data_IF_402654554925
#
_entry.id   IF_402654554925
#
_cell.length_a   1.000
_cell.length_b   1.000
_cell.length_c   1.000
_cell.angle_alpha   90.00
_cell.angle_beta   90.00
_cell.angle_gamma   90.00
#
_symmetry.space_group_name_H-M   'P 1'
#
loop_
_entity.id
_entity.type
_entity.pdbx_description
1 polymer ?
#
# COMPACT_ATOMS: atom_id res chain seq x y z
N UNK A 1 18.40 -3.67 22.91
CA UNK A 1 18.39 -3.04 21.13
C UNK A 1 17.33 -4.37 20.13
N UNK A 2 16.63 -3.99 19.80
CA UNK A 2 15.49 -4.16 19.50
C UNK A 2 16.26 -5.06 18.22
N UNK A 3 16.32 -6.27 17.63
CA UNK A 3 16.44 -6.50 16.34
C UNK A 3 15.30 -6.44 15.27
N UNK A 4 15.71 -5.36 14.55
CA UNK A 4 14.49 -5.60 13.47
C UNK A 4 14.18 -6.03 12.82
N UNK A 5 13.10 -6.67 11.93
CA UNK A 5 12.70 -7.82 11.13
C UNK A 5 12.53 -7.22 9.57
N UNK A 6 12.64 -8.05 8.79
CA UNK A 6 12.85 -7.56 7.37
C UNK A 6 11.48 -7.91 7.20
N UNK A 7 10.63 -7.45 6.08
CA UNK A 7 9.31 -7.34 5.42
C UNK A 7 9.72 -7.39 4.09
N UNK A 8 9.77 -8.87 3.42
CA UNK A 8 9.67 -8.70 1.92
C UNK A 8 8.62 -8.49 1.07
N UNK A 9 8.89 -8.39 -0.16
CA UNK A 9 7.38 -8.25 -1.07
C UNK A 9 6.65 -6.69 -1.08
N UNK A 10 7.67 -5.54 -0.97
CA UNK A 10 6.79 -4.39 -1.13
C UNK A 10 7.25 -3.85 -2.15
N UNK A 11 5.87 -3.58 -3.46
CA UNK A 11 6.31 -3.61 -4.81
C UNK A 11 5.93 -1.94 -5.00
N UNK A 12 7.04 -1.61 -5.83
CA UNK A 12 6.79 0.04 -6.43
C UNK A 12 7.01 -0.40 -7.65
N UNK A 13 5.47 0.23 -8.36
CA UNK A 13 5.39 0.33 -10.07
C UNK A 13 5.33 1.52 -10.45
N UNK A 14 5.39 1.49 -11.98
CA UNK A 14 4.57 2.79 -12.47
C UNK A 14 4.85 2.23 -13.78
N UNK A 15 3.74 1.72 -14.50
CA UNK A 15 3.67 1.32 -15.68
C UNK A 15 2.13 1.40 -16.46
N UNK A 16 2.66 1.42 -17.98
CA UNK A 16 1.09 1.76 -18.38
C UNK A 16 1.29 0.71 -19.75
N UNK A 17 0.22 0.12 -20.29
CA UNK A 17 -0.23 -0.51 -21.50
C UNK A 17 0.50 0.34 -22.99
N UNK A 18 0.52 -0.05 -24.04
CA UNK A 18 1.62 0.48 -25.41
C UNK A 18 0.54 1.58 -25.77
N UNK A 19 -0.75 1.50 -25.76
CA UNK A 19 -2.14 2.67 -25.81
C UNK A 19 -1.91 3.47 -24.85
N UNK A 20 -1.59 3.23 -23.37
CA UNK A 20 -1.87 4.05 -22.17
C UNK A 20 -2.97 4.65 -21.50
N UNK A 21 -3.68 3.63 -22.58
CA UNK A 21 -5.10 3.80 -22.03
C UNK A 21 -5.41 2.82 -20.17
N UNK A 22 -4.33 1.75 -19.87
CA UNK A 22 -4.44 1.34 -19.00
C UNK A 22 -2.78 1.65 -17.60
N UNK A 23 -2.98 2.13 -16.79
CA UNK A 23 -2.31 2.06 -16.01
C UNK A 23 -2.10 1.70 -14.71
N UNK A 24 -0.70 1.06 -14.13
CA UNK A 24 -1.21 0.51 -12.83
C UNK A 24 0.01 1.61 -12.04
N UNK A 25 -0.31 1.49 -10.76
CA UNK A 25 0.25 2.56 -9.84
C UNK A 25 0.88 1.65 -8.55
N UNK A 26 1.76 0.94 -8.09
CA UNK A 26 2.46 0.40 -7.22
C UNK A 26 3.37 0.95 -6.05
N UNK A 27 2.77 1.70 -4.69
CA UNK A 27 3.27 2.16 -4.10
C UNK A 27 3.90 1.87 -2.57
N UNK A 28 4.80 1.75 -1.94
CA UNK A 28 5.16 1.50 -0.44
C UNK A 28 5.06 2.50 0.71
N UNK A 29 4.41 2.44 1.85
CA UNK A 29 5.04 3.47 2.66
C UNK A 29 4.44 2.61 4.04
N UNK A 30 5.34 3.36 5.15
CA UNK A 30 5.91 3.06 6.55
C UNK A 30 4.89 3.32 7.48
N UNK A 31 4.05 2.82 8.56
CA UNK A 31 3.98 4.08 9.32
C UNK A 31 4.56 3.48 10.52
N UNK A 32 5.56 4.41 10.99
CA UNK A 32 6.51 4.38 11.98
C UNK A 32 5.98 4.91 13.42
N UNK A 33 6.73 4.38 14.33
CA UNK A 33 5.67 4.26 15.66
C UNK A 33 6.04 5.48 16.17
N UNK A 34 6.88 6.30 16.17
CA UNK A 34 7.41 7.39 16.45
C UNK A 34 7.29 8.36 15.88
N UNK A 35 7.11 8.72 14.09
CA UNK A 35 7.86 8.92 13.14
C UNK A 35 7.02 9.19 11.78
N UNK A 36 5.53 8.58 12.09
CA UNK A 36 3.89 8.94 11.47
C UNK A 36 4.50 8.23 9.64
N UNK A 37 3.71 8.72 8.85
CA UNK A 37 3.53 7.83 7.71
C UNK A 37 4.44 8.50 6.84
N UNK A 38 5.65 7.67 6.42
CA UNK A 38 6.69 7.81 5.60
C UNK A 38 6.44 7.38 4.08
N UNK A 39 6.93 7.42 3.25
CA UNK A 39 7.30 6.77 1.57
C UNK A 39 8.59 6.12 1.84
N UNK A 40 8.40 4.76 1.50
CA UNK A 40 9.55 3.78 1.74
C UNK A 40 10.79 4.38 1.04
N UNK A 41 10.69 4.29 -0.38
CA UNK A 41 11.91 5.28 -0.91
C UNK A 41 12.63 6.03 -0.07
N UNK A 42 11.99 6.88 0.69
CA UNK A 42 13.07 8.49 1.29
C UNK A 42 13.65 7.87 2.22
N UNK A 43 13.03 6.27 2.99
CA UNK A 43 14.36 5.90 3.91
C UNK A 43 14.94 4.68 3.35
N UNK A 44 16.34 5.57 2.92
CA UNK A 44 17.42 4.79 2.69
C UNK A 44 18.13 4.15 3.45
N UNK A 45 18.16 3.82 4.36
CA UNK A 45 18.87 3.28 5.62
C UNK A 45 17.71 1.99 6.09
N UNK A 46 16.51 2.04 5.52
CA UNK A 46 15.66 0.63 6.32
C UNK A 46 15.60 -0.26 4.71
N UNK A 47 16.24 0.07 3.51
CA UNK A 47 15.78 -0.61 2.53
C UNK A 47 17.10 -1.28 2.19
N UNK A 48 16.82 -3.07 3.04
CA UNK A 48 17.85 -3.86 2.99
C UNK A 48 17.74 -3.85 1.48
N UNK A 49 17.47 -4.24 0.33
CA UNK A 49 17.61 -4.60 -0.76
C UNK A 49 16.61 -4.23 -1.90
N UNK A 50 17.19 -4.12 -3.37
CA UNK A 50 16.14 -3.87 -3.90
C UNK A 50 16.21 -4.41 -5.16
N UNK A 51 15.14 -5.00 -5.97
CA UNK A 51 14.82 -6.48 -6.72
C UNK A 51 14.54 -5.69 -8.21
N UNK A 52 14.92 -5.56 -9.21
CA UNK A 52 14.23 -4.90 -10.31
C UNK A 52 13.59 -6.37 -10.93
N UNK A 53 11.83 -5.68 -11.51
CA UNK A 53 11.17 -7.06 -11.61
C UNK A 53 10.33 -6.77 -12.73
N UNK A 54 9.98 -7.66 -13.33
CA UNK A 54 9.31 -7.08 -15.24
C UNK A 54 7.60 -6.33 -14.50
N UNK A 55 7.20 -5.10 -14.92
CA UNK A 55 6.27 -4.49 -14.49
C UNK A 55 4.89 -5.35 -15.04
N UNK A 56 3.53 -4.78 -14.51
CA UNK A 56 2.45 -5.43 -14.97
C UNK A 56 2.11 -5.02 -16.78
N UNK A 57 2.19 -3.55 -17.41
CA UNK A 57 2.37 -3.39 -18.62
C UNK A 57 3.95 -3.15 -18.91
N UNK A 58 3.63 -3.25 -20.35
CA UNK A 58 4.88 -3.20 -21.14
C UNK A 58 5.57 -1.98 -21.53
N UNK A 59 5.31 -0.61 -20.88
CA UNK A 59 6.37 0.32 -21.01
C UNK A 59 6.35 1.00 -19.37
N UNK A 60 7.53 0.87 -18.70
CA UNK A 60 7.57 1.82 -17.51
C UNK A 60 8.64 0.75 -16.64
N UNK A 61 8.75 0.70 -15.43
CA UNK A 61 9.48 0.06 -14.36
C UNK A 61 8.78 -0.46 -13.00
N UNK A 62 9.08 -1.59 -12.72
CA UNK A 62 8.67 -1.95 -11.57
C UNK A 62 10.08 -2.85 -10.35
N UNK A 63 9.66 -2.50 -9.18
CA UNK A 63 10.73 -3.15 -8.41
C UNK A 63 10.41 -3.40 -7.04
N UNK A 64 10.62 -4.77 -6.59
CA UNK A 64 10.96 -5.22 -5.00
C UNK A 64 11.56 -4.93 -4.19
N UNK A 65 11.19 -4.21 -2.71
CA UNK A 65 11.96 -4.02 -1.93
C UNK A 65 11.85 -4.92 -1.05
N UNK A 66 12.84 -5.56 0.02
CA UNK A 66 13.15 -5.81 1.27
C UNK A 66 13.25 -4.61 2.26
N UNK A 67 12.38 -4.25 3.71
CA UNK A 67 12.50 -3.48 4.03
C UNK A 67 12.59 -3.80 5.66
N UNK A 68 13.76 -3.35 6.31
CA UNK A 68 13.89 -3.58 7.51
C UNK A 68 12.87 -2.69 8.32
N UNK A 69 12.04 -3.22 9.44
CA UNK A 69 11.29 -2.57 10.22
C UNK A 69 11.33 -3.30 11.93
N UNK A 70 11.31 -2.46 12.80
CA UNK A 70 10.92 -2.64 14.39
C UNK A 70 9.84 -2.72 14.59
N UNK A 71 9.59 -3.54 15.54
CA UNK A 71 8.43 -3.77 16.26
C UNK A 71 7.74 -2.03 16.62
N UNK A 72 6.19 -2.12 16.23
CA UNK A 72 5.53 -1.48 15.98
C UNK A 72 5.00 -0.58 14.66
N UNK A 73 6.47 -0.42 13.74
CA UNK A 73 5.66 -0.43 12.70
C UNK A 73 5.04 -1.00 11.49
N UNK A 74 4.14 -0.58 11.12
CA UNK A 74 3.43 -1.30 9.69
C UNK A 74 3.86 -0.85 8.35
N UNK A 75 4.26 -1.61 7.67
CA UNK A 75 5.20 -1.82 6.10
C UNK A 75 2.88 -1.58 5.36
N UNK A 76 3.04 -0.56 4.69
CA UNK A 76 1.72 -0.14 3.81
C UNK A 76 2.09 -0.72 2.48
N UNK A 77 1.67 -0.89 1.75
CA UNK A 77 1.21 -1.47 0.24
C UNK A 77 -0.03 -0.70 -0.32
N UNK A 78 0.06 -0.28 -1.55
CA UNK A 78 -1.13 0.15 -2.32
C UNK A 78 -0.75 -0.32 -3.65
N UNK A 79 -1.71 -0.21 -4.23
CA UNK A 79 -1.71 -0.89 -5.44
C UNK A 79 -3.32 -0.35 -6.57
N UNK A 80 -3.28 0.31 -7.59
CA UNK A 80 -3.97 1.26 -8.08
C UNK A 80 -3.67 0.36 -9.68
N UNK A 81 -4.94 0.19 -10.41
CA UNK A 81 -5.03 0.37 -12.00
C UNK A 81 -6.40 1.24 -12.35
N UNK A 82 -5.71 1.74 -13.42
CA UNK A 82 -7.05 2.83 -14.20
C UNK A 82 -6.97 1.85 -15.36
N UNK A 83 -8.41 1.52 -15.45
CA UNK A 83 -8.76 0.58 -16.71
C UNK A 83 -8.94 1.62 -18.10
N UNK A 84 -9.38 1.39 -19.37
CA UNK A 84 -9.27 2.18 -20.52
C UNK A 84 -10.73 3.12 -20.04
N UNK A 85 -11.69 2.75 -19.63
CA UNK A 85 -12.78 3.99 -19.01
C UNK A 85 -12.22 4.74 -18.20
N UNK A 86 -11.68 4.46 -17.61
CA UNK A 86 -10.15 5.69 -16.99
C UNK A 86 -11.08 5.47 -15.37
N UNK A 87 -11.57 4.22 -15.11
CA UNK A 87 -11.84 3.74 -13.52
C UNK A 87 -10.86 3.24 -13.17
N UNK A 88 -10.53 3.80 -11.34
CA UNK A 88 -9.78 3.25 -10.38
C UNK A 88 -9.69 2.30 -10.04
N UNK A 89 -9.65 1.27 -9.72
CA UNK A 89 -9.74 0.09 -8.98
C UNK A 89 -8.57 -0.46 -7.97
N UNK A 90 -8.43 -1.10 -7.03
CA UNK A 90 -7.18 -1.68 -6.70
C UNK A 90 -7.21 -1.82 -4.88
N UNK A 91 -6.68 -2.07 -4.14
CA UNK A 91 -6.25 -2.21 -2.60
C UNK A 91 -5.05 -1.51 -2.42
N UNK A 92 -5.63 -1.08 -0.86
CA UNK A 92 -4.42 -0.97 0.34
C UNK A 92 -4.41 -1.97 1.25
N UNK A 93 -3.25 -2.66 1.47
CA UNK A 93 -3.19 -3.62 2.22
C UNK A 93 -1.81 -3.09 3.62
N UNK A 94 -2.01 -3.96 4.71
CA UNK A 94 -0.91 -3.10 6.16
C UNK A 94 -0.88 -4.65 6.40
N UNK A 95 0.67 -4.53 6.79
CA UNK A 95 1.36 -5.71 7.55
C UNK A 95 1.96 -4.84 8.53
N UNK A 96 2.18 -5.89 9.52
CA UNK A 96 2.83 -5.60 10.90
C UNK A 96 4.11 -5.67 10.86
N UNK A 97 4.94 -5.56 11.52
CA UNK A 97 6.67 -5.59 11.45
C UNK A 97 6.98 -6.82 10.82
N UNK A 98 6.44 -7.61 11.37
CA UNK A 98 6.78 -9.48 10.96
C UNK A 98 6.57 -9.66 9.24
N UNK A 99 5.74 -8.68 8.88
CA UNK A 99 5.27 -8.74 7.47
C UNK A 99 4.21 -9.88 7.58
N UNK A 100 3.19 -9.85 8.45
CA UNK A 100 1.88 -10.91 8.46
C UNK A 100 0.77 -9.08 8.21
N UNK A 101 -0.03 -9.80 6.58
CA UNK A 101 -0.72 -8.77 6.60
C UNK A 101 -2.03 -8.83 7.86
N UNK A 102 -2.57 -7.65 8.19
CA UNK A 102 -2.78 -7.40 9.29
C UNK A 102 -4.76 -7.07 9.47
N UNK A 103 -4.88 -6.18 7.88
CA UNK A 103 -5.07 -5.75 6.59
C UNK A 103 -5.35 -5.12 5.60
N UNK A 104 -7.06 -5.59 5.01
CA UNK A 104 -6.76 -5.18 3.49
C UNK A 104 -8.10 -4.03 3.02
N UNK A 105 -8.03 -3.46 3.00
CA UNK A 105 -9.58 -2.59 2.16
C UNK A 105 -9.25 -2.43 0.75
N UNK A 106 -10.50 -2.71 -0.20
CA UNK A 106 -10.29 -2.95 -1.70
C UNK A 106 -10.80 -1.05 -1.88
N UNK A 107 -10.60 -0.94 -2.92
CA UNK A 107 -10.65 0.83 -3.78
C UNK A 107 -11.64 0.12 -4.87
N UNK A 108 -12.99 0.61 -4.96
CA UNK A 108 -13.37 0.47 -5.91
C UNK A 108 -14.78 1.62 -6.32
N UNK A 109 -14.87 2.62 -7.62
CA UNK A 109 -16.07 3.24 -7.49
C UNK A 109 -16.03 4.20 -6.34
N UNK A 110 -15.05 4.47 -5.88
CA UNK A 110 -14.93 5.72 -5.15
C UNK A 110 -15.02 5.12 -3.16
N UNK A 111 -15.75 3.52 -3.49
CA UNK A 111 -15.37 2.71 -1.86
C UNK A 111 -14.45 2.58 -1.38
N UNK A 112 -13.97 3.00 -0.13
CA UNK A 112 -13.04 1.81 0.78
C UNK A 112 -14.08 0.79 1.36
N UNK A 113 -13.77 -0.22 1.08
CA UNK A 113 -14.32 -1.39 1.95
C UNK A 113 -13.16 -2.61 2.10
N UNK A 114 -13.63 -3.47 3.76
CA UNK A 114 -13.04 -3.95 4.36
C UNK A 114 -12.48 -5.58 3.36
N UNK A 115 -11.69 -5.77 2.87
CA UNK A 115 -11.63 -7.21 2.61
C UNK A 115 -10.97 -8.25 3.39
N UNK A 116 -10.33 -8.19 4.13
CA UNK A 116 -9.62 -9.24 4.94
C UNK A 116 -9.11 -8.45 6.04
N UNK A 117 -8.74 -9.22 7.02
CA UNK A 117 -8.12 -8.85 8.69
C UNK A 117 -9.01 -7.60 9.85
N UNK A 118 -8.65 -7.37 10.70
CA UNK A 118 -8.96 -6.94 11.94
C UNK A 118 -9.64 -5.30 11.82
N UNK A 119 -10.65 -5.30 11.62
CA UNK A 119 -11.43 -3.56 12.14
C UNK A 119 -10.24 -2.40 13.07
N UNK A 120 -9.81 -3.17 13.65
CA UNK A 120 -9.00 -2.26 14.76
C UNK A 120 -7.52 -1.76 13.59
N UNK A 121 -7.22 -1.74 12.62
CA UNK A 121 -6.07 -1.41 11.46
C UNK A 121 -7.01 -0.29 10.34
N UNK A 122 -8.58 -0.44 10.47
CA UNK A 122 -9.08 0.67 9.68
C UNK A 122 -8.75 2.23 9.63
N UNK A 123 -7.95 3.12 11.16
CA UNK A 123 -7.93 3.93 11.49
C UNK A 123 -6.62 3.97 10.39
N UNK A 124 -5.96 2.96 10.01
CA UNK A 124 -4.07 3.50 8.90
C UNK A 124 -4.92 3.30 7.72
N UNK A 125 -6.23 2.48 7.22
CA UNK A 125 -6.80 3.17 6.32
C UNK A 125 -7.17 4.56 5.54
N UNK A 126 -7.57 4.81 6.59
CA UNK A 126 -8.29 6.50 6.31
C UNK A 126 -6.72 7.36 6.51
N UNK A 127 -6.04 7.21 7.65
CA UNK A 127 -4.72 7.79 7.21
C UNK A 127 -3.94 7.86 6.33
N UNK A 128 -3.30 6.71 5.52
CA UNK A 128 -3.14 6.96 4.08
C UNK A 128 -4.20 7.54 3.06
N UNK A 129 -5.42 7.36 3.04
CA UNK A 129 -6.28 7.87 2.03
C UNK A 129 -6.35 9.67 2.34
N UNK A 130 -6.12 10.01 3.27
CA UNK A 130 -6.61 11.48 3.71
C UNK A 130 -4.88 11.76 3.52
N UNK A 131 -3.38 11.57 3.19
CA UNK A 131 -2.52 11.82 3.39
C UNK A 131 -1.97 11.61 1.75
N UNK A 132 -2.78 10.70 0.97
CA UNK A 132 -2.54 10.60 -0.74
C UNK A 132 -3.77 11.36 -1.29
N UNK A 133 -4.60 11.70 -0.12
CA UNK A 133 -5.81 12.45 -0.94
C UNK A 133 -6.56 11.79 -2.01
N UNK A 134 -6.39 10.35 -1.50
CA UNK A 134 -7.37 9.69 -2.10
C UNK A 134 -8.47 10.05 -2.68
N UNK A 135 -9.47 9.89 -3.56
CA UNK A 135 -11.25 10.49 -3.86
C UNK A 135 -11.74 9.13 -2.92
N UNK A 136 -12.36 9.36 -2.06
CA UNK A 136 -13.01 8.33 -0.99
C UNK A 136 -14.32 8.90 -1.05
N UNK A 137 -15.50 8.19 -1.80
CA UNK A 137 -17.07 8.78 -1.25
C UNK A 137 -17.34 8.43 -0.09
N UNK A 138 -17.30 7.37 0.48
CA UNK A 138 -17.68 6.21 1.33
C UNK A 138 -16.97 5.29 1.66
N UNK A 139 -16.86 4.98 3.27
CA UNK A 139 -15.98 3.72 3.75
C UNK A 139 -16.83 2.90 4.37
N UNK A 140 -16.16 1.65 4.44
CA UNK A 140 -17.22 0.41 4.86
C UNK A 140 -15.70 -0.52 5.59
N UNK A 141 -15.60 0.05 6.62
CA UNK A 141 -13.57 -0.68 7.10
C UNK A 141 -14.55 -1.11 8.19
N UNK A 142 -15.70 -1.49 8.75
CA UNK A 142 -16.06 -2.70 9.65
C UNK A 142 -15.88 -2.08 11.23
N UNK A 143 -15.24 -1.08 11.15
CA UNK A 143 -15.30 -0.38 13.00
C UNK A 143 -16.13 0.53 12.68
N UNK A 144 -16.85 1.12 12.03
CA UNK A 144 -17.94 1.70 11.81
C UNK A 144 -19.56 1.09 12.61
N UNK A 145 -19.94 1.84 13.35
CA UNK A 145 -21.18 1.49 14.11
C UNK A 145 -22.34 1.04 13.14
N UNK A 146 -23.00 0.00 13.08
CA UNK A 146 -24.47 -0.17 12.33
C UNK A 146 -25.11 0.98 13.08
N UNK A 147 -25.32 1.70 12.22
CA UNK A 147 -26.63 2.70 12.28
C UNK A 147 -28.04 1.42 12.09
#
# INVERSE_FOLDING_TARGET
MSQGTIVDGVVFEESKSRSGKHIVRKLGLILLHNNGLKNVMKLKDRIVKTIEIRPTYSKGWAKRLCIKTNQGDYVIQIAFVKNFLGKVKGYIEVYNYKGELVYRAVYKDGELRRSIGEPIYAWIIRLVSQELRIPVKKTRLGDEKRK
#
